data_IF_061103663216
#
_entry.id   IF_061103663216
#
_cell.length_a   1.000
_cell.length_b   1.000
_cell.length_c   1.000
_cell.angle_alpha   90.00
_cell.angle_beta   90.00
_cell.angle_gamma   90.00
#
_symmetry.space_group_name_H-M   'P 1'
#
loop_
_entity.id
_entity.type
_entity.pdbx_description
1 polymer ?
#
# COMPACT_ATOMS: atom_id res chain seq x y z
N UNK A 1 8.18 -16.06 -5.85
CA UNK A 1 8.22 -16.16 -4.05
C UNK A 1 9.46 -16.19 -3.59
N UNK A 2 9.76 -15.98 -2.71
CA UNK A 2 11.51 -16.00 -1.74
C UNK A 2 11.07 -16.79 -0.88
N UNK A 3 12.25 -17.64 -0.20
CA UNK A 3 12.08 -18.40 0.86
C UNK A 3 12.59 -18.02 2.32
N UNK A 4 11.60 -17.91 3.36
CA UNK A 4 12.39 -17.36 4.53
C UNK A 4 12.43 -18.82 5.62
N UNK A 5 13.26 -18.41 6.39
CA UNK A 5 14.19 -19.83 7.30
C UNK A 5 13.53 -19.64 8.29
N UNK A 6 12.98 -18.52 8.45
CA UNK A 6 12.21 -18.19 10.22
C UNK A 6 10.38 -18.53 9.93
N UNK A 7 9.88 -17.90 9.09
CA UNK A 7 8.55 -18.40 8.69
C UNK A 7 8.70 -18.97 7.56
N UNK A 8 8.52 -20.59 7.22
CA UNK A 8 8.26 -21.42 6.31
C UNK A 8 7.25 -21.59 6.15
N UNK A 9 5.86 -21.21 6.90
CA UNK A 9 4.83 -21.66 6.02
C UNK A 9 3.97 -20.18 5.63
N UNK A 10 4.62 -18.95 5.22
CA UNK A 10 4.27 -17.84 4.61
C UNK A 10 4.56 -17.94 3.15
N UNK A 11 4.00 -17.29 1.91
CA UNK A 11 4.12 -16.73 0.89
C UNK A 11 5.17 -15.53 0.76
N UNK A 12 6.47 -15.79 0.60
CA UNK A 12 6.93 -14.28 1.00
C UNK A 12 7.31 -13.84 -0.77
N UNK A 13 7.00 -12.18 -1.08
CA UNK A 13 7.37 -11.81 -2.05
C UNK A 13 8.74 -10.24 -2.05
N UNK A 14 9.53 -9.87 -2.94
CA UNK A 14 10.06 -8.98 -2.83
C UNK A 14 9.29 -7.84 -3.15
N UNK A 15 8.53 -6.65 -2.42
CA UNK A 15 8.63 -5.68 -2.78
C UNK A 15 9.64 -4.15 -3.36
N UNK A 16 9.98 -3.81 -4.06
CA UNK A 16 11.24 -3.10 -4.85
C UNK A 16 10.51 -1.68 -4.53
N UNK A 17 9.45 -1.06 -4.52
CA UNK A 17 8.63 0.05 -4.22
C UNK A 17 6.94 0.12 -4.46
N UNK A 18 6.85 1.23 -4.66
CA UNK A 18 5.26 1.99 -4.37
C UNK A 18 5.29 3.23 -5.27
N UNK A 19 3.98 2.83 -6.55
CA UNK A 19 3.90 4.02 -6.98
C UNK A 19 2.45 4.94 -6.70
N UNK A 20 2.15 6.08 -6.85
CA UNK A 20 -0.01 6.31 -6.61
C UNK A 20 0.36 7.28 -7.35
N UNK A 21 -0.27 7.22 -7.89
CA UNK A 21 -1.16 7.97 -9.65
C UNK A 21 0.55 8.16 -10.74
N UNK A 22 0.88 6.36 -10.67
CA UNK A 22 2.29 6.64 -11.49
C UNK A 22 2.93 7.11 -10.83
N UNK A 23 3.35 7.93 -9.51
CA UNK A 23 4.42 8.75 -9.31
C UNK A 23 5.12 7.72 -8.54
N UNK A 24 6.24 7.29 -8.57
CA UNK A 24 7.09 6.41 -7.52
C UNK A 24 7.70 6.69 -6.16
N UNK A 25 7.23 6.22 -5.41
CA UNK A 25 7.44 6.98 -4.08
C UNK A 25 9.01 6.81 -3.60
N UNK A 26 9.46 8.39 -2.83
CA UNK A 26 10.76 7.84 -2.09
C UNK A 26 10.91 6.53 -1.15
N UNK A 27 10.46 5.76 -0.96
CA UNK A 27 11.05 4.61 -0.05
C UNK A 27 12.13 3.80 -0.58
N UNK A 28 12.61 3.12 0.18
CA UNK A 28 13.94 2.30 -0.15
C UNK A 28 13.56 0.97 0.01
N UNK A 29 14.05 -0.13 -0.89
CA UNK A 29 13.64 -1.22 -0.55
C UNK A 29 13.96 -1.84 0.64
N UNK A 30 14.67 -0.93 1.65
CA UNK A 30 15.40 -1.78 2.92
C UNK A 30 13.86 -1.03 3.91
N UNK A 31 13.50 -0.03 4.01
CA UNK A 31 11.99 0.44 4.44
C UNK A 31 11.03 -0.97 4.16
N UNK A 32 10.82 -1.58 2.87
CA UNK A 32 9.67 -1.77 2.48
C UNK A 32 9.76 -3.78 3.16
N UNK A 33 10.78 -4.14 3.73
CA UNK A 33 11.07 -5.17 4.50
C UNK A 33 11.89 -6.05 4.32
N UNK A 34 13.15 -6.68 5.58
CA UNK A 34 14.27 -7.02 5.31
C UNK A 34 13.61 -8.54 5.75
N UNK A 35 13.68 -9.55 4.57
CA UNK A 35 12.74 -10.81 4.90
C UNK A 35 11.75 -10.85 3.92
N UNK A 36 11.44 -9.96 3.09
CA UNK A 36 10.46 -10.03 1.95
C UNK A 36 8.93 -9.66 2.66
N UNK A 37 8.06 -9.29 1.89
CA UNK A 37 6.85 -9.02 2.08
C UNK A 37 5.70 -10.38 2.05
N UNK A 38 4.41 -10.67 2.69
CA UNK A 38 3.81 -11.55 3.07
C UNK A 38 2.60 -11.69 1.85
N UNK A 39 2.29 -12.51 1.53
CA UNK A 39 0.87 -12.31 0.40
C UNK A 39 -0.15 -12.97 1.55
N UNK A 40 -1.43 -12.59 2.12
CA UNK A 40 -1.54 -13.00 3.09
C UNK A 40 -3.66 -12.69 2.75
N UNK A 41 -4.15 -13.87 2.31
CA UNK A 41 -5.05 -13.89 2.05
C UNK A 41 -6.57 -14.27 2.99
N UNK A 42 -5.78 -14.10 4.58
CA UNK A 42 -6.35 -14.33 5.39
C UNK A 42 -6.86 -12.47 6.21
N UNK A 43 -6.05 -11.56 5.49
CA UNK A 43 -6.17 -10.16 5.67
C UNK A 43 -6.95 -9.69 4.95
N UNK A 44 -7.65 -8.56 5.23
CA UNK A 44 -8.77 -8.01 4.81
C UNK A 44 -8.18 -6.71 4.07
N UNK A 45 -6.93 -6.18 4.55
CA UNK A 45 -6.85 -5.04 4.39
C UNK A 45 -5.21 -5.15 4.45
N UNK A 46 -4.55 -4.18 3.48
CA UNK A 46 -2.97 -4.74 3.38
C UNK A 46 -2.43 -3.39 4.56
N UNK A 47 -1.21 -4.20 4.76
CA UNK A 47 -0.21 -3.23 6.42
C UNK A 47 0.98 -3.20 5.62
N UNK A 48 1.38 -1.78 5.85
CA UNK A 48 2.82 -1.37 5.28
C UNK A 48 3.54 -1.05 6.85
N UNK A 49 4.48 -1.08 6.90
CA UNK A 49 5.43 -0.76 7.93
C UNK A 49 5.12 0.66 7.86
N UNK A 50 5.00 1.30 9.19
CA UNK A 50 4.99 2.58 9.75
C UNK A 50 5.01 3.76 8.76
N UNK A 51 7.06 3.83 8.02
CA UNK A 51 6.99 4.87 6.83
C UNK A 51 6.55 4.52 5.77
N UNK A 52 6.55 3.02 5.56
CA UNK A 52 5.71 2.91 4.10
C UNK A 52 4.41 3.72 3.80
N UNK A 53 3.80 3.01 5.11
CA UNK A 53 2.53 3.54 5.33
C UNK A 53 2.37 4.83 5.22
N UNK A 54 3.07 5.81 5.73
CA UNK A 54 3.30 7.30 5.84
C UNK A 54 3.48 8.08 4.94
N UNK A 55 4.22 7.11 3.98
CA UNK A 55 4.62 7.82 2.64
C UNK A 55 3.68 7.88 1.43
N UNK A 56 2.96 6.64 1.52
CA UNK A 56 1.96 6.34 0.51
C UNK A 56 0.62 6.93 0.97
N UNK A 57 -0.18 6.84 1.99
CA UNK A 57 -0.87 7.74 2.55
C UNK A 57 -1.04 9.55 2.45
N UNK A 58 0.58 10.05 2.43
CA UNK A 58 0.70 11.03 1.87
C UNK A 58 0.50 11.80 0.67
N UNK A 59 1.68 10.73 -0.29
CA UNK A 59 1.13 11.01 -1.30
C UNK A 59 -0.14 10.58 -2.12
N UNK A 60 -0.94 9.62 -1.57
CA UNK A 60 -2.57 9.63 -1.83
C UNK A 60 -3.31 10.46 -1.63
N UNK A 61 -3.52 11.17 -0.63
CA UNK A 61 -3.85 12.52 0.31
C UNK A 61 -3.44 13.50 -0.81
N UNK A 62 -2.42 13.24 -1.24
CA UNK A 62 -2.06 14.69 -2.13
C UNK A 62 -3.07 14.92 -3.37
N UNK A 63 -3.39 13.70 -3.85
CA UNK A 63 -4.00 13.59 -5.15
C UNK A 63 -5.59 13.19 -4.83
N UNK A 64 -6.19 13.19 -3.60
CA UNK A 64 -7.31 13.02 -3.02
C UNK A 64 -7.94 14.65 -2.84
N UNK A 65 -7.57 15.24 -3.08
CA UNK A 65 -7.78 16.60 -1.85
C UNK A 65 -9.49 17.16 -2.59
N UNK A 66 -10.39 16.61 -3.78
CA UNK A 66 -11.24 16.60 -3.63
C UNK A 66 -12.48 15.93 -3.15
N UNK A 67 -12.19 15.00 -2.69
CA UNK A 67 -12.65 14.17 -2.22
C UNK A 67 -12.75 14.25 -0.71
N UNK A 68 -14.20 14.82 -0.17
CA UNK A 68 -14.66 15.26 1.23
C UNK A 68 -14.42 13.99 2.01
N UNK A 69 -13.88 14.68 2.75
CA UNK A 69 -13.10 13.64 4.44
C UNK A 69 -13.85 13.26 5.01
N UNK A 70 -13.83 12.14 5.84
CA UNK A 70 -14.82 11.31 6.97
C UNK A 70 -13.93 11.08 8.29
N UNK A 71 -14.86 10.85 9.05
CA UNK A 71 -14.17 10.94 10.10
C UNK A 71 -13.60 9.30 10.35
N UNK A 72 -12.22 8.72 10.92
CA UNK A 72 -11.54 7.88 10.91
C UNK A 72 -12.57 6.56 11.29
N UNK A 73 -12.16 5.16 10.89
CA UNK A 73 -12.87 4.27 11.26
C UNK A 73 -12.24 2.88 12.13
N UNK A 74 -12.17 2.76 13.37
CA UNK A 74 -11.39 1.35 13.75
C UNK A 74 -9.41 2.01 13.49
N UNK A 75 -9.11 0.80 12.87
CA UNK A 75 -7.53 1.47 12.44
C UNK A 75 -7.27 2.33 11.75
N UNK A 76 -8.31 2.69 10.67
CA UNK A 76 -8.38 3.57 9.07
C UNK A 76 -8.44 4.76 9.60
N UNK A 77 -7.20 5.53 9.34
CA UNK A 77 -6.94 7.16 9.06
C UNK A 77 -6.86 8.24 8.20
N UNK A 78 -7.26 7.63 6.61
CA UNK A 78 -8.18 8.44 5.61
C UNK A 78 -9.14 7.52 4.94
N UNK A 79 -10.09 8.06 5.37
CA UNK A 79 -11.73 7.64 5.22
C UNK A 79 -12.18 9.01 4.42
N UNK A 80 -13.26 8.69 3.50
CA UNK A 80 -13.98 9.75 2.63
C UNK A 80 -15.25 9.66 2.56
N UNK A 81 -16.01 10.65 2.63
CA UNK A 81 -17.49 10.43 2.67
C UNK A 81 -17.83 10.74 0.52
N UNK A 82 -18.24 9.03 0.70
CA UNK A 82 -18.61 9.15 -0.80
C UNK A 82 -19.81 9.05 -1.39
N UNK A 83 -21.00 9.07 -0.47
CA UNK A 83 -22.33 8.95 -0.41
C UNK A 83 -22.92 9.39 -1.13
N UNK A 84 -22.21 10.81 -2.02
CA UNK A 84 -22.81 12.05 -2.75
C UNK A 84 -22.12 11.21 -4.46
N UNK A 85 -21.80 10.38 -4.70
CA UNK A 85 -20.75 10.19 -5.48
C UNK A 85 -21.16 8.76 -6.22
N UNK A 86 -21.53 9.22 -7.83
CA UNK A 86 -22.15 7.79 -8.56
C UNK A 86 -21.19 7.02 -8.76
N UNK A 87 -20.00 7.73 -9.12
CA UNK A 87 -18.45 7.12 -9.42
C UNK A 87 -17.25 8.12 -8.72
N UNK A 88 -16.31 7.69 -8.47
CA UNK A 88 -15.03 8.17 -7.88
C UNK A 88 -13.59 7.69 -8.57
N UNK A 89 -13.19 8.67 -9.01
CA UNK A 89 -11.64 8.20 -9.58
C UNK A 89 -10.74 8.21 -8.49
N UNK A 90 -9.92 7.45 -8.15
CA UNK A 90 -8.70 7.45 -7.00
C UNK A 90 -7.51 7.01 -7.82
N UNK A 91 -5.92 8.14 -7.11
CA UNK A 91 -5.25 7.00 -7.62
C UNK A 91 -4.83 6.27 -7.54
N UNK A 92 -4.28 5.47 -8.83
CA UNK A 92 -3.71 3.75 -8.57
C UNK A 92 -2.64 4.18 -7.90
N UNK A 93 -2.93 2.84 -7.27
CA UNK A 93 -1.79 2.76 -6.04
C UNK A 93 -1.07 0.99 -6.53
N UNK A 94 0.38 1.24 -6.88
CA UNK A 94 1.01 0.40 -8.08
C UNK A 94 2.06 -0.33 -6.57
N UNK A 95 2.27 -1.59 -6.75
CA UNK A 95 3.59 -2.28 -5.92
C UNK A 95 4.53 -2.96 -6.77
N UNK A 96 5.75 -2.54 -7.04
CA UNK A 96 6.99 -2.96 -8.02
C UNK A 96 7.61 -3.90 -7.12
N UNK A 97 7.40 -5.13 -7.61
CA UNK A 97 7.82 -6.28 -7.18
C UNK A 97 9.02 -6.84 -7.82
N UNK A 98 10.45 -7.98 -7.04
CA UNK A 98 10.71 -8.69 -7.83
C UNK A 98 10.72 -9.05 -9.63
N UNK A 99 11.53 -9.08 -10.40
CA UNK A 99 11.36 -9.58 -11.82
C UNK A 99 9.98 -8.68 -12.40
N UNK A 100 10.25 -7.17 -12.13
CA UNK A 100 9.80 -6.78 -12.91
C UNK A 100 7.69 -6.72 -13.40
N UNK A 101 7.35 -7.52 -12.11
CA UNK A 101 6.17 -7.42 -11.89
C UNK A 101 5.49 -6.14 -10.80
N UNK A 102 4.83 -5.75 -11.66
CA UNK A 102 3.70 -4.61 -11.33
C UNK A 102 2.55 -5.23 -11.01
N UNK A 103 1.45 -4.76 -9.56
CA UNK A 103 0.51 -5.34 -9.17
C UNK A 103 -0.46 -3.83 -8.73
#
# INVERSE_FOLDING_TARGET
LVSNSIYTSYYFVVLNGISVGGQRLSITPAVLGKGGTIVDSGTIITRLVPQAYNALKTSFRSQTQNLPSAEPYSILDTCYDLSSYSQVRVPIVTFHFQNNADV
#
